data_IF_494367772874
#
_entry.id   IF_494367772874
#
_cell.length_a   1.000
_cell.length_b   1.000
_cell.length_c   1.000
_cell.angle_alpha   90.00
_cell.angle_beta   90.00
_cell.angle_gamma   90.00
#
_symmetry.space_group_name_H-M   'P 1'
#
loop_
_entity.id
_entity.type
_entity.pdbx_description
1 polymer ?
#
# COMPACT_ATOMS: atom_id res chain seq x y z
N UNK A 1 11.96 -5.01 19.77
CA UNK A 1 10.77 -4.20 19.56
C UNK A 1 9.68 -5.14 20.05
N UNK A 2 8.30 -4.38 20.31
CA UNK A 2 7.38 -5.07 20.27
C UNK A 2 6.84 -5.21 18.89
N UNK A 3 6.39 -6.51 18.62
CA UNK A 3 5.77 -7.44 17.80
C UNK A 3 3.91 -7.76 17.63
N UNK A 4 3.29 -6.94 16.69
CA UNK A 4 2.01 -7.31 16.41
C UNK A 4 1.61 -7.97 15.49
N UNK A 5 0.78 -9.16 15.44
CA UNK A 5 0.82 -10.27 14.80
C UNK A 5 -0.49 -10.01 14.09
N UNK A 6 -0.75 -9.76 13.01
CA UNK A 6 -2.50 -10.03 12.35
C UNK A 6 -2.77 -11.39 12.39
N UNK A 7 -4.19 -11.23 12.91
CA UNK A 7 -5.19 -12.75 12.62
C UNK A 7 -4.57 -13.36 10.90
N UNK A 8 -5.14 -14.61 11.25
CA UNK A 8 -4.79 -15.46 9.40
C UNK A 8 -6.29 -16.18 9.56
N UNK A 9 -7.09 -15.88 10.18
CA UNK A 9 -8.86 -16.03 10.18
C UNK A 9 -9.27 -14.55 9.05
N UNK A 10 -9.69 -14.76 7.72
CA UNK A 10 -10.54 -13.97 7.46
C UNK A 10 -11.82 -13.79 7.61
N UNK A 11 -12.51 -13.85 8.88
CA UNK A 11 -13.65 -13.82 9.23
C UNK A 11 -13.04 -12.68 10.53
N UNK A 12 -11.88 -12.60 11.10
CA UNK A 12 -11.53 -11.23 11.76
C UNK A 12 -11.67 -9.62 11.29
N UNK A 13 -11.25 -10.02 9.84
CA UNK A 13 -11.27 -8.82 9.43
C UNK A 13 -12.58 -8.24 8.68
N UNK A 14 -14.15 -8.42 8.85
CA UNK A 14 -15.08 -8.14 8.65
C UNK A 14 -15.27 -6.44 8.60
N UNK A 15 -15.11 -5.56 7.87
CA UNK A 15 -15.20 -4.34 7.78
C UNK A 15 -15.81 -3.94 6.81
N UNK A 16 -16.79 -4.69 6.17
CA UNK A 16 -17.68 -4.24 5.04
C UNK A 16 -18.90 -3.09 5.59
N UNK A 17 -18.26 -1.58 4.72
CA UNK A 17 -19.09 -0.69 4.94
C UNK A 17 -19.36 0.58 3.61
N UNK A 18 -20.53 0.90 3.74
CA UNK A 18 -21.03 1.65 2.28
C UNK A 18 -20.49 2.79 2.57
N UNK A 19 -20.22 3.24 1.07
CA UNK A 19 -19.61 4.66 0.49
C UNK A 19 -21.05 5.79 1.14
N UNK A 20 -20.92 6.80 0.59
CA UNK A 20 -22.26 8.19 0.03
C UNK A 20 -22.58 7.84 -0.52
N UNK A 21 -22.35 7.24 -1.61
CA UNK A 21 -22.72 6.79 -2.88
C UNK A 21 -23.81 5.78 -2.99
N UNK A 22 -23.73 4.86 -1.68
CA UNK A 22 -24.39 3.46 -1.50
C UNK A 22 -23.95 2.40 -2.36
N UNK A 23 -22.52 2.55 -2.31
CA UNK A 23 -21.60 1.43 -2.86
C UNK A 23 -21.38 0.25 -1.62
N UNK A 24 -20.69 -0.77 -1.83
CA UNK A 24 -20.29 -1.18 -0.63
C UNK A 24 -18.77 -1.46 -0.75
N UNK A 25 -17.56 -0.62 0.07
CA UNK A 25 -16.54 -1.27 0.71
C UNK A 25 -16.53 -2.31 1.04
N UNK A 26 -15.76 -3.67 0.51
CA UNK A 26 -15.41 -4.92 1.09
C UNK A 26 -14.09 -4.97 1.33
N UNK A 27 -13.12 -3.74 1.26
CA UNK A 27 -11.71 -4.13 1.55
C UNK A 27 -11.68 -3.89 3.05
N UNK A 28 -10.95 -4.66 3.77
CA UNK A 28 -9.98 -4.84 5.13
C UNK A 28 -8.90 -4.44 5.46
N UNK A 29 -8.45 -4.24 6.38
CA UNK A 29 -7.71 -4.07 7.40
C UNK A 29 -7.14 -4.47 8.61
N UNK A 30 -5.71 -5.16 8.97
CA UNK A 30 -5.47 -4.96 10.36
C UNK A 30 -5.57 -3.74 11.20
N UNK A 31 -5.27 -2.86 10.53
CA UNK A 31 -5.26 -1.57 11.48
C UNK A 31 -6.45 -0.61 10.97
N UNK A 32 -7.19 -0.95 11.02
CA UNK A 32 -8.65 0.09 10.00
C UNK A 32 -9.50 1.39 10.45
N UNK A 33 -9.45 2.37 10.29
CA UNK A 33 -10.08 3.42 10.50
C UNK A 33 -10.89 4.07 9.29
N UNK A 34 -12.62 4.63 9.80
CA UNK A 34 -12.91 5.23 8.51
C UNK A 34 -13.62 6.53 9.57
N UNK A 35 -13.37 8.14 9.06
CA UNK A 35 -13.89 9.25 9.38
C UNK A 35 -13.38 9.51 10.87
N UNK A 36 -11.99 9.11 10.87
CA UNK A 36 -11.84 9.56 12.64
C UNK A 36 -10.38 10.67 12.25
N UNK A 37 -10.32 11.16 13.32
CA UNK A 37 -8.80 12.46 13.09
C UNK A 37 -7.93 12.00 14.31
N UNK A 38 -6.69 12.75 14.05
CA UNK A 38 -5.66 12.61 14.91
C UNK A 38 -5.17 11.22 15.50
N UNK A 39 -4.72 10.28 14.36
CA UNK A 39 -4.64 9.09 14.37
C UNK A 39 -3.08 8.80 14.42
N UNK A 40 -2.14 8.39 15.21
CA UNK A 40 -1.04 8.13 15.40
C UNK A 40 -0.50 6.79 15.59
N UNK A 41 0.35 5.94 15.01
CA UNK A 41 1.07 4.69 14.72
C UNK A 41 2.90 5.41 14.63
N UNK A 42 3.20 4.84 15.90
CA UNK A 42 4.66 5.45 16.15
C UNK A 42 5.36 4.63 16.92
N UNK A 43 6.82 4.26 16.48
CA UNK A 43 7.86 4.00 17.76
C UNK A 43 8.21 2.76 16.43
N UNK A 44 9.41 2.50 17.41
CA UNK A 44 10.25 0.65 17.01
C UNK A 44 9.87 -0.62 16.44
N UNK A 45 8.41 -1.11 16.61
CA UNK A 45 7.77 -2.03 16.61
C UNK A 45 7.54 -2.65 15.32
N UNK A 46 7.41 -3.91 15.16
CA UNK A 46 6.92 -4.35 13.60
C UNK A 46 5.54 -5.18 13.92
N UNK A 47 4.58 -4.53 12.76
CA UNK A 47 3.48 -4.98 12.56
C UNK A 47 3.93 -6.17 11.13
N UNK A 48 3.24 -7.58 11.43
CA UNK A 48 3.42 -8.61 11.16
C UNK A 48 1.85 -8.67 10.36
N UNK A 49 1.92 -8.81 8.70
CA UNK A 49 0.39 -9.56 8.27
C UNK A 49 0.15 -10.80 8.34
N UNK A 50 1.20 -11.46 8.50
CA UNK A 50 1.21 -12.73 7.93
C UNK A 50 0.56 -13.14 6.45
N UNK A 51 0.68 -12.71 5.42
CA UNK A 51 0.07 -12.62 4.68
C UNK A 51 0.70 -13.26 3.10
N UNK A 52 1.45 -14.70 3.76
CA UNK A 52 1.64 -15.53 2.91
C UNK A 52 1.13 -17.03 3.73
N UNK A 53 0.40 -17.07 4.60
CA UNK A 53 -0.69 -17.57 5.07
C UNK A 53 -1.67 -18.38 4.09
N UNK A 54 -2.26 -19.73 4.06
CA UNK A 54 -2.85 -20.28 3.37
C UNK A 54 -4.09 -19.58 2.95
N UNK A 55 -4.53 -18.77 4.44
CA UNK A 55 -5.70 -18.29 4.05
C UNK A 55 -6.24 -17.70 2.96
N UNK A 56 -4.84 -16.65 3.10
CA UNK A 56 -4.80 -15.50 1.62
C UNK A 56 -4.21 -16.06 0.38
N UNK A 57 -4.16 -16.89 0.60
CA UNK A 57 -3.31 -17.49 -0.87
C UNK A 57 -4.42 -17.55 -2.30
N UNK A 58 -3.85 -17.13 -3.39
CA UNK A 58 -4.45 -16.75 -4.65
C UNK A 58 -5.67 -17.58 -4.67
N UNK A 59 -6.92 -17.40 -5.57
CA UNK A 59 -7.94 -17.88 -5.54
C UNK A 59 -8.82 -17.97 -4.91
N UNK A 60 -8.74 -17.36 -3.07
CA UNK A 60 -9.78 -17.30 -2.34
C UNK A 60 -10.56 -15.51 -2.75
N UNK A 61 -10.40 -15.10 -3.73
CA UNK A 61 -10.78 -14.09 -4.10
C UNK A 61 -11.48 -14.20 -5.35
N UNK A 62 -12.25 -15.02 -5.62
CA UNK A 62 -12.82 -15.75 -6.79
C UNK A 62 -14.03 -15.13 -6.42
N UNK A 63 -14.99 -14.65 -5.48
CA UNK A 63 -16.25 -13.98 -5.25
C UNK A 63 -15.93 -12.53 -5.47
N UNK A 64 -15.41 -11.74 -6.11
CA UNK A 64 -15.53 -10.79 -6.37
C UNK A 64 -15.43 -9.38 -5.28
N UNK A 65 -13.96 -9.57 -4.86
CA UNK A 65 -13.27 -8.82 -3.72
C UNK A 65 -11.77 -9.03 -3.05
N UNK A 66 -10.74 -8.82 -2.80
CA UNK A 66 -9.69 -8.56 -2.01
C UNK A 66 -10.75 -9.20 -0.95
N UNK A 67 -10.93 -10.58 -0.10
CA UNK A 67 -10.68 -11.00 0.94
C UNK A 67 -9.31 -10.64 1.55
N UNK A 68 -8.27 -10.58 0.96
CA UNK A 68 -7.17 -10.65 1.58
C UNK A 68 -6.83 -8.33 2.37
N UNK A 69 -6.87 -8.96 3.83
CA UNK A 69 -6.61 -8.08 4.74
C UNK A 69 -5.49 -6.61 4.34
N UNK A 70 -5.43 -5.56 4.12
CA UNK A 70 -4.12 -4.64 4.64
C UNK A 70 -3.54 -4.40 5.83
N UNK A 71 -2.52 -4.04 5.94
CA UNK A 71 -1.73 -4.11 7.38
C UNK A 71 -2.53 -2.65 7.98
N UNK A 72 -2.17 -1.25 6.81
CA UNK A 72 -3.21 -0.31 7.10
C UNK A 72 -4.25 0.51 6.62
N UNK A 73 -5.77 0.28 6.75
CA UNK A 73 -6.38 0.78 5.93
C UNK A 73 -7.37 2.27 6.22
N UNK A 74 -7.05 2.94 6.23
CA UNK A 74 -7.97 4.16 6.84
C UNK A 74 -8.66 4.95 5.53
N UNK A 75 -9.84 5.39 5.52
CA UNK A 75 -10.73 5.60 5.06
C UNK A 75 -11.09 7.09 5.80
N UNK A 76 -11.30 8.22 4.88
CA UNK A 76 -12.01 10.00 5.03
C UNK A 76 -11.35 10.50 6.09
N UNK A 77 -9.90 9.61 6.57
CA UNK A 77 -9.45 10.08 8.11
C UNK A 77 -8.60 11.02 7.74
N UNK A 78 -7.99 12.26 8.55
CA UNK A 78 -7.64 13.08 8.36
C UNK A 78 -6.66 13.79 10.05
N UNK A 79 -5.20 14.26 9.89
CA UNK A 79 -4.31 14.17 11.07
C UNK A 79 -3.80 13.14 11.15
N UNK A 80 -3.17 12.35 10.24
CA UNK A 80 -2.58 11.16 10.15
C UNK A 80 -0.91 11.12 10.55
N UNK A 81 -0.56 10.71 11.39
CA UNK A 81 1.08 10.37 11.56
C UNK A 81 1.34 8.88 11.83
N UNK A 82 2.40 8.33 10.60
CA UNK A 82 2.81 6.97 10.86
C UNK A 82 4.49 7.17 10.46
N UNK A 83 4.96 6.94 12.04
CA UNK A 83 6.41 7.16 11.97
C UNK A 83 7.22 5.67 12.80
N UNK A 84 8.36 5.17 12.19
CA UNK A 84 9.55 4.71 12.31
C UNK A 84 9.26 3.14 12.36
N UNK A 85 7.81 2.78 12.39
CA UNK A 85 7.69 1.22 12.60
C UNK A 85 7.74 0.42 11.52
N UNK A 86 7.92 -1.17 11.75
CA UNK A 86 8.43 -1.87 10.33
C UNK A 86 7.07 -2.04 9.79
N UNK A 87 6.46 -2.15 8.88
CA UNK A 87 5.50 -3.14 8.17
C UNK A 87 6.07 -4.21 7.50
N UNK A 88 5.60 -5.28 7.59
CA UNK A 88 6.06 -6.63 6.87
C UNK A 88 4.75 -7.91 6.33
N UNK A 89 5.06 -8.93 5.46
CA UNK A 89 4.15 -9.77 5.06
C UNK A 89 2.41 -9.24 4.92
N UNK A 90 2.08 -8.25 4.14
CA UNK A 90 1.15 -8.32 4.05
C UNK A 90 0.41 -9.37 2.97
N UNK A 91 -1.19 -9.42 3.79
CA UNK A 91 -1.83 -10.59 2.91
C UNK A 91 -2.19 -9.84 1.12
N UNK A 92 -2.34 -8.33 1.36
CA UNK A 92 -2.65 -7.57 0.28
C UNK A 92 -1.72 -6.64 -0.29
N UNK A 93 -2.23 -5.11 -0.30
CA UNK A 93 -1.67 -3.92 -0.05
C UNK A 93 -1.09 -3.51 1.03
N UNK A 94 0.46 -3.53 1.56
CA UNK A 94 0.11 -3.08 2.85
C UNK A 94 0.09 -1.71 3.64
N UNK A 95 -0.47 -0.51 2.97
CA UNK A 95 -0.86 0.20 3.50
C UNK A 95 -1.95 1.15 2.65
N UNK A 96 -2.88 1.48 3.10
CA UNK A 96 -3.62 2.13 2.02
C UNK A 96 -4.68 3.08 2.78
N UNK A 97 -4.34 4.98 2.55
CA UNK A 97 -4.69 5.81 2.48
C UNK A 97 -6.06 6.59 1.78
N UNK A 98 -7.39 6.11 1.57
CA UNK A 98 -8.36 6.24 1.11
C UNK A 98 -9.41 7.28 1.27
N UNK A 99 -9.23 8.51 0.22
CA UNK A 99 -9.73 9.85 0.41
C UNK A 99 -9.37 10.53 2.33
N UNK A 100 -8.13 10.43 2.63
CA UNK A 100 -7.45 10.86 3.82
C UNK A 100 -6.95 12.39 3.69
N UNK A 101 -6.58 13.24 4.58
CA UNK A 101 -6.19 14.65 4.32
C UNK A 101 -5.08 14.93 5.71
N UNK A 102 -4.01 15.45 5.42
CA UNK A 102 -2.78 15.91 6.43
C UNK A 102 -2.45 14.73 7.01
N UNK A 103 -1.68 13.93 5.90
CA UNK A 103 -0.81 12.79 5.89
C UNK A 103 0.43 12.59 6.25
N UNK A 104 1.40 12.38 7.79
CA UNK A 104 2.93 12.55 7.82
C UNK A 104 3.10 11.17 7.73
N UNK A 105 3.98 10.69 6.78
CA UNK A 105 4.43 9.01 7.22
C UNK A 105 6.12 9.15 6.75
N UNK A 106 6.97 8.46 8.01
CA UNK A 106 8.34 8.96 8.17
C UNK A 106 9.17 8.27 8.97
N UNK A 107 10.00 7.57 8.32
CA UNK A 107 11.43 6.75 8.20
C UNK A 107 10.55 5.06 8.72
N UNK A 108 9.47 4.52 7.47
CA UNK A 108 9.12 3.46 7.44
C UNK A 108 10.02 2.73 7.30
N UNK A 109 9.94 1.28 7.41
CA UNK A 109 10.47 0.07 6.94
C UNK A 109 9.16 -0.75 6.14
N UNK A 110 9.21 -1.07 4.98
CA UNK A 110 8.45 -1.94 4.58
C UNK A 110 8.84 -2.77 3.80
N UNK A 111 8.38 -4.25 4.16
CA UNK A 111 9.02 -5.44 3.58
C UNK A 111 7.62 -6.34 2.85
N UNK A 112 7.62 -7.01 2.41
CA UNK A 112 6.00 -7.54 1.71
C UNK A 112 6.63 -7.84 0.35
N UNK A 113 6.58 -9.36 0.47
CA UNK A 113 6.83 -10.35 -0.55
C UNK A 113 6.22 -11.45 -0.32
N UNK A 114 5.33 -11.62 0.24
CA UNK A 114 5.14 -13.08 0.49
C UNK A 114 3.03 -13.14 -0.13
N UNK A 115 3.11 -12.46 -0.80
CA UNK A 115 1.70 -12.33 -1.52
C UNK A 115 1.75 -11.27 -2.85
N UNK A 116 1.03 -11.61 -3.78
CA UNK A 116 0.59 -10.82 -4.90
C UNK A 116 -0.12 -9.48 -4.33
N UNK A 117 -0.18 -8.33 -5.32
CA UNK A 117 -0.52 -7.14 -4.76
C UNK A 117 -0.09 -6.43 -3.74
N UNK A 118 1.08 -7.29 -3.33
CA UNK A 118 1.69 -5.90 -1.72
C UNK A 118 2.27 -4.93 -2.48
N UNK A 119 1.74 -4.08 -2.75
CA UNK A 119 2.06 -2.25 -3.01
C UNK A 119 2.25 -2.32 -1.67
N UNK A 120 3.55 -1.59 -1.39
CA UNK A 120 4.12 -0.69 -0.10
C UNK A 120 2.89 0.40 0.10
N UNK A 121 2.80 1.45 -0.36
CA UNK A 121 2.05 2.38 -0.14
C UNK A 121 1.42 2.83 -1.21
N UNK A 122 -0.09 2.80 -1.05
CA UNK A 122 -1.49 3.31 -1.64
C UNK A 122 -1.55 4.58 -1.11
N UNK A 123 -1.55 6.25 -1.58
CA UNK A 123 -2.18 7.24 -1.67
C UNK A 123 -3.12 7.59 -2.31
N UNK A 124 -4.13 7.88 -1.66
CA UNK A 124 -5.22 9.17 -2.20
C UNK A 124 -5.74 9.96 -1.28
N UNK A 125 -4.85 11.02 -0.82
CA UNK A 125 -4.88 11.79 0.04
C UNK A 125 -4.73 13.39 -0.50
N UNK A 126 -4.77 14.10 0.49
CA UNK A 126 -4.77 15.97 0.52
C UNK A 126 -3.48 16.22 1.24
N UNK A 127 -2.55 17.17 0.64
CA UNK A 127 -1.53 17.22 1.89
C UNK A 127 -0.89 15.93 2.80
N UNK A 128 0.00 15.61 2.09
CA UNK A 128 0.88 14.02 2.89
C UNK A 128 2.48 14.76 2.13
N UNK A 129 2.89 14.34 3.62
CA UNK A 129 4.33 14.02 3.25
C UNK A 129 5.18 13.01 3.60
N UNK A 130 5.82 12.08 2.73
CA UNK A 130 6.33 10.74 2.68
C UNK A 130 7.88 10.92 2.73
N UNK A 131 8.36 10.29 3.93
CA UNK A 131 10.04 11.06 3.98
C UNK A 131 10.42 9.67 4.60
N UNK A 132 12.11 9.61 4.10
CA UNK A 132 12.84 8.66 4.74
C UNK A 132 12.55 7.14 5.00
N UNK A 133 11.77 7.04 4.09
CA UNK A 133 11.22 5.55 3.89
C UNK A 133 12.32 4.18 3.53
N UNK A 134 12.04 3.56 4.29
CA UNK A 134 12.76 1.89 3.03
C UNK A 134 11.55 1.20 2.57
N UNK A 135 11.40 1.32 1.31
CA UNK A 135 9.88 -0.10 0.95
C UNK A 135 10.38 -0.87 -0.31
N UNK A 136 10.52 -2.12 0.02
CA UNK A 136 10.85 -3.22 -0.95
C UNK A 136 10.00 -3.94 -0.40
N UNK A 137 9.36 -4.08 -1.73
CA UNK A 137 7.75 -5.20 -2.41
C UNK A 137 7.63 -5.78 -3.21
N UNK A 138 6.51 -6.65 -3.52
CA UNK A 138 6.26 -7.33 -4.53
C UNK A 138 5.77 -6.71 -5.71
N UNK A 139 4.80 -5.89 -5.05
CA UNK A 139 4.19 -4.93 -6.10
C UNK A 139 4.51 -3.81 -6.22
N UNK A 140 3.55 -2.30 -6.72
CA UNK A 140 4.47 -1.16 -6.68
C UNK A 140 4.46 -0.57 -5.16
N UNK A 141 6.29 0.20 -5.16
CA UNK A 141 6.07 0.55 -4.00
C UNK A 141 5.56 2.01 -3.07
N UNK A 142 5.82 3.13 -4.53
CA UNK A 142 4.63 4.23 -3.63
C UNK A 142 3.42 4.29 -4.90
N UNK A 143 2.78 4.55 -4.63
CA UNK A 143 1.60 4.37 -5.46
C UNK A 143 0.49 5.74 -5.24
N UNK A 144 0.55 6.41 -6.23
CA UNK A 144 -0.96 7.81 -5.93
C UNK A 144 -1.91 6.72 -6.83
N UNK A 145 -3.37 7.07 -5.73
CA UNK A 145 -4.57 6.42 -6.09
C UNK A 145 -5.28 7.91 -6.23
N UNK A 146 -6.24 7.76 -7.12
CA UNK A 146 -7.25 8.59 -7.31
C UNK A 146 -8.29 8.12 -7.56
N UNK A 147 -9.15 7.27 -6.87
CA UNK A 147 -10.55 6.11 -6.97
C UNK A 147 -11.45 7.07 -7.02
N UNK A 148 -11.37 8.08 -6.49
CA UNK A 148 -12.40 9.21 -6.64
C UNK A 148 -12.92 10.61 -7.07
N UNK A 149 -13.76 11.53 -7.51
CA UNK A 149 -13.43 12.95 -8.22
C UNK A 149 -12.71 13.68 -7.96
N UNK A 150 -12.18 13.87 -5.98
CA UNK A 150 -11.25 14.66 -5.59
C UNK A 150 -9.89 14.28 -6.08
N UNK A 151 -9.02 15.42 -6.17
CA UNK A 151 -7.20 15.20 -6.63
C UNK A 151 -6.82 14.58 -6.08
N UNK A 152 -6.28 13.77 -6.03
CA UNK A 152 -4.80 13.11 -5.01
C UNK A 152 -3.85 14.11 -4.85
N UNK A 153 -3.77 15.05 -4.30
CA UNK A 153 -3.00 16.85 -4.20
C UNK A 153 -2.14 16.89 -3.12
N UNK A 154 -0.80 17.96 -3.47
CA UNK A 154 -0.27 18.01 -2.50
C UNK A 154 0.42 17.58 -1.73
N UNK A 155 1.23 16.56 -2.19
CA UNK A 155 2.21 15.66 -1.31
C UNK A 155 3.50 15.67 -2.23
N UNK A 156 4.50 15.71 -0.92
CA UNK A 156 5.78 15.41 -1.52
C UNK A 156 6.36 13.86 -0.84
N UNK A 157 7.23 13.53 -1.98
CA UNK A 157 7.55 12.10 -1.30
C UNK A 157 9.78 12.37 -1.33
N UNK A 158 10.26 12.42 -0.38
CA UNK A 158 11.92 12.45 -0.46
C UNK A 158 12.31 11.64 0.30
N UNK A 159 13.73 11.31 0.18
CA UNK A 159 15.06 10.83 0.76
C UNK A 159 14.14 9.00 1.01
N UNK A 160 13.63 8.78 -0.09
CA UNK A 160 13.23 7.15 -0.25
C UNK A 160 13.99 6.30 -0.55
N UNK A 161 13.92 5.28 -0.65
CA UNK A 161 14.50 3.82 -1.07
C UNK A 161 13.79 3.28 -1.41
N UNK A 162 13.41 2.86 -2.36
CA UNK A 162 11.95 2.09 -3.25
C UNK A 162 12.86 0.74 -3.87
N UNK A 163 11.90 -0.33 -3.65
CA UNK A 163 12.61 -2.01 -4.60
C UNK A 163 10.79 -2.23 -4.31
N UNK A 164 11.11 -2.86 -6.11
CA UNK A 164 9.30 -2.95 -6.14
C UNK A 164 9.92 -4.81 -7.31
N UNK A 165 9.24 -5.50 -7.22
CA UNK A 165 8.96 -6.19 -8.22
C UNK A 165 7.94 -5.61 -9.56
N UNK A 166 7.63 -4.56 -9.70
CA UNK A 166 6.33 -4.20 -10.44
C UNK A 166 6.85 -2.69 -10.42
N UNK A 167 6.47 -1.45 -9.90
CA UNK A 167 7.02 0.03 -10.19
C UNK A 167 7.43 0.34 -8.71
N UNK A 168 8.17 1.16 -9.24
CA UNK A 168 9.15 2.19 -8.07
C UNK A 168 8.23 3.26 -6.90
N UNK A 169 7.80 3.53 -8.36
CA UNK A 169 6.70 5.22 -8.35
C UNK A 169 5.92 5.52 -9.46
N UNK A 170 4.31 4.88 -9.17
CA UNK A 170 3.23 5.04 -9.54
C UNK A 170 1.96 5.80 -9.41
N UNK A 171 1.50 6.25 -10.55
CA UNK A 171 0.33 7.06 -10.67
C UNK A 171 -0.54 6.13 -11.16
N UNK A 172 -1.53 6.22 -10.64
CA UNK A 172 -3.09 5.04 -11.21
C UNK A 172 -2.94 3.69 -10.48
N UNK A 173 -3.51 2.76 -11.35
CA UNK A 173 -4.16 2.77 -12.33
C UNK A 173 -5.87 3.68 -12.42
N UNK A 174 -6.33 3.74 -11.16
CA UNK A 174 -7.49 4.56 -10.26
C UNK A 174 -6.97 5.87 -10.52
N UNK A 175 -7.44 6.72 -10.93
CA UNK A 175 -6.83 8.12 -11.89
C UNK A 175 -7.94 8.92 -11.70
N UNK A 176 -9.30 8.59 -11.32
CA UNK A 176 -10.60 9.02 -11.63
C UNK A 176 -11.02 10.78 -11.09
N UNK A 177 -10.10 11.45 -10.23
CA UNK A 177 -10.04 12.49 -10.07
C UNK A 177 -9.01 13.00 -9.99
N UNK A 178 -7.62 12.54 -10.29
CA UNK A 178 -6.39 13.04 -11.07
C UNK A 178 -5.36 13.44 -10.08
N UNK A 179 -4.24 14.02 -10.09
CA UNK A 179 -3.20 14.39 -9.72
C UNK A 179 -2.86 15.83 -9.41
N UNK A 180 -2.57 16.13 -8.77
CA UNK A 180 -1.73 17.65 -8.83
C UNK A 180 -0.33 17.83 -7.78
N UNK A 181 0.44 19.01 -8.25
CA UNK A 181 0.89 19.33 -6.91
C UNK A 181 1.68 18.30 -6.17
N UNK A 182 2.53 16.81 -6.61
CA UNK A 182 3.20 16.39 -6.32
C UNK A 182 4.74 16.57 -6.97
N UNK A 183 5.23 16.32 -5.72
CA UNK A 183 6.71 16.53 -5.79
C UNK A 183 7.74 14.89 -5.67
N UNK A 184 8.35 14.49 -6.35
CA UNK A 184 9.11 13.40 -5.90
C UNK A 184 10.87 13.64 -6.23
N UNK A 185 11.17 13.70 -4.83
CA UNK A 185 12.52 14.43 -4.76
C UNK A 185 13.55 13.29 -4.18
N UNK A 186 15.00 13.62 -4.35
CA UNK A 186 16.33 12.40 -3.55
C UNK A 186 15.91 11.02 -3.08
N UNK A 187 15.31 10.62 -4.26
CA UNK A 187 14.88 8.99 -4.20
C UNK A 187 15.40 8.02 -4.63
N UNK A 188 15.78 7.03 -4.16
CA UNK A 188 16.99 6.08 -4.87
C UNK A 188 15.55 4.64 -5.08
N UNK A 189 15.87 4.75 -6.81
CA UNK A 189 15.01 2.91 -7.03
C UNK A 189 16.20 2.12 -7.14
N UNK A 190 16.10 0.62 -6.26
CA UNK A 190 16.80 -0.20 -6.53
C UNK A 190 15.99 -1.71 -6.77
N UNK A 191 17.07 -2.76 -7.13
CA UNK A 191 16.30 -3.91 -7.18
C UNK A 191 15.94 -4.67 -5.81
N UNK A 192 14.79 -5.15 -5.62
CA UNK A 192 13.92 -5.81 -4.49
C UNK A 192 14.92 -6.91 -4.14
N UNK A 193 14.64 -7.04 -3.22
CA UNK A 193 15.72 -8.10 -2.22
C UNK A 193 14.71 -9.63 -2.62
N UNK A 194 13.60 -9.96 -3.16
CA UNK A 194 13.50 -11.06 -3.29
C UNK A 194 12.71 -11.16 -4.65
N UNK A 195 12.97 -12.09 -5.65
CA UNK A 195 12.60 -12.27 -7.23
C UNK A 195 10.83 -12.26 -7.23
N UNK A 196 10.65 -11.97 -8.31
CA UNK A 196 9.49 -11.92 -8.44
C UNK A 196 8.37 -13.08 -8.05
N UNK A 197 7.13 -13.10 -7.47
CA UNK A 197 6.73 -14.43 -7.34
C UNK A 197 6.05 -15.14 -8.59
N UNK A 198 5.95 -16.34 -9.18
CA UNK A 198 5.02 -17.31 -9.85
C UNK A 198 3.80 -16.52 -10.55
N UNK A 199 3.01 -16.07 -9.75
CA UNK A 199 2.13 -15.34 -10.85
C UNK A 199 2.24 -14.09 -11.33
N UNK A 200 2.69 -13.59 -11.03
CA UNK A 200 3.33 -12.56 -12.23
C UNK A 200 4.09 -12.85 -13.14
N UNK A 201 4.91 -14.02 -12.96
CA UNK A 201 5.58 -14.81 -14.34
C UNK A 201 4.52 -15.14 -15.17
N UNK A 202 4.04 -15.44 -14.84
CA UNK A 202 2.40 -16.11 -15.81
C UNK A 202 1.87 -14.83 -16.98
N UNK A 203 1.74 -13.80 -16.18
CA UNK A 203 0.99 -12.73 -17.05
C UNK A 203 2.11 -12.15 -17.60
N UNK A 204 3.62 -12.10 -17.40
CA UNK A 204 4.84 -11.90 -17.70
C UNK A 204 5.50 -12.35 -18.30
N UNK A 205 4.50 -13.57 -19.19
CA UNK A 205 5.81 -14.52 -20.09
C UNK A 205 7.39 -13.66 -20.45
N UNK A 206 7.28 -12.84 -21.14
CA UNK A 206 8.35 -12.25 -22.07
C UNK A 206 9.19 -11.33 -21.10
N UNK A 207 8.96 -11.16 -19.92
CA UNK A 207 9.99 -10.45 -19.07
C UNK A 207 10.91 -11.44 -18.14
N UNK A 208 12.56 -11.15 -18.84
CA UNK A 208 13.52 -12.12 -18.12
C UNK A 208 13.19 -12.05 -16.36
N UNK A 209 13.47 -13.23 -15.98
CA UNK A 209 13.62 -13.65 -14.50
C UNK A 209 14.40 -12.59 -14.01
N UNK A 210 15.07 -12.03 -14.37
CA UNK A 210 16.24 -10.96 -14.01
C UNK A 210 15.91 -9.22 -14.08
N UNK A 211 14.98 -9.28 -14.21
CA UNK A 211 14.07 -7.79 -14.23
C UNK A 211 13.49 -7.66 -13.25
N UNK A 212 13.50 -6.88 -12.01
CA UNK A 212 13.08 -6.89 -10.57
C UNK A 212 12.49 -5.40 -10.25
N UNK A 213 12.42 -4.47 -11.27
CA UNK A 213 11.83 -3.07 -11.17
C UNK A 213 11.07 -3.49 -13.17
N UNK A 214 10.47 -3.11 -12.79
CA UNK A 214 9.18 -2.49 -14.21
C UNK A 214 9.91 -1.70 -15.05
N UNK A 215 9.33 -0.77 -13.94
CA UNK A 215 9.43 0.54 -14.30
C UNK A 215 9.92 1.69 -12.88
N UNK A 216 10.56 2.25 -12.70
CA UNK A 216 10.90 3.61 -11.71
C UNK A 216 10.03 4.22 -11.75
N UNK A 217 9.33 5.21 -12.84
CA UNK A 217 7.91 5.66 -12.79
C UNK A 217 7.11 5.16 -13.90
N UNK A 218 5.74 5.07 -13.28
CA UNK A 218 4.71 4.46 -14.03
C UNK A 218 3.82 5.56 -14.41
N UNK A 219 2.87 6.17 -14.88
CA UNK A 219 1.84 6.62 -15.63
C UNK A 219 0.26 6.19 -16.30
N UNK A 220 -0.29 5.50 -15.41
CA UNK A 220 -1.16 4.85 -16.06
C UNK A 220 -2.72 5.96 -15.62
N UNK A 221 -3.17 6.43 -16.88
CA UNK A 221 -4.52 7.34 -16.41
C UNK A 221 -5.49 6.71 -17.31
#
# INVERSE_FOLDING_TARGET
GTLLLGSTRLSDYDHAFPFKDGTMNQSSGLLFARGQKNISITGFGTIDGQGGDKAFQFGNDADGGPKRPKIIYFVECCDIVVTDVTLRNSAYWVQHYEKCEDVTIRGLKVFSHCNYNNDGLDIDAKNATISDCYIDVEDDAICFKSDHPEFCENITVTNCVTASNCNAIKFGTASHGGYRNIAVSNCVVRRAAEDNIRHWSKQLEHISADVTVISGVAIEM
#
